data_IF_840017837329
#
_entry.id   IF_840017837329
#
_cell.length_a   1.000
_cell.length_b   1.000
_cell.length_c   1.000
_cell.angle_alpha   90.00
_cell.angle_beta   90.00
_cell.angle_gamma   90.00
#
_symmetry.space_group_name_H-M   'P 1'
#
loop_
_entity.id
_entity.type
_entity.pdbx_description
1 polymer ?
#
# COMPACT_ATOMS: atom_id res chain seq x y z
N UNK A 1 0.94 26.29 -17.25
CA UNK A 1 0.94 26.56 -16.00
C UNK A 1 -0.06 25.54 -16.00
N UNK A 2 -1.44 25.88 -16.06
CA UNK A 2 -2.97 25.24 -15.54
C UNK A 2 -3.63 24.26 -16.47
N UNK A 3 -2.14 23.64 -17.52
CA UNK A 3 -2.28 22.23 -17.85
C UNK A 3 -1.90 21.21 -17.17
N UNK A 4 -0.72 21.50 -16.42
CA UNK A 4 -0.03 20.25 -15.47
C UNK A 4 -0.78 20.05 -14.63
N UNK A 5 -1.08 21.22 -13.90
CA UNK A 5 -1.95 21.22 -12.43
C UNK A 5 -3.46 20.45 -12.61
N UNK A 6 -4.20 20.36 -14.29
CA UNK A 6 -5.12 19.66 -14.43
C UNK A 6 -5.08 18.55 -14.74
N UNK A 7 -3.81 17.97 -15.51
CA UNK A 7 -3.27 16.43 -15.52
C UNK A 7 -3.02 15.74 -14.35
N UNK A 8 -2.28 16.32 -12.93
CA UNK A 8 -2.17 16.31 -11.71
C UNK A 8 -3.07 15.68 -11.35
N UNK A 9 -4.44 16.92 -11.36
CA UNK A 9 -5.45 16.64 -10.40
C UNK A 9 -6.82 15.41 -11.39
N UNK A 10 -6.51 15.56 -12.13
CA UNK A 10 -7.41 14.53 -12.85
C UNK A 10 -6.69 12.93 -12.80
N UNK A 11 -5.67 12.74 -12.96
CA UNK A 11 -4.18 11.76 -12.03
C UNK A 11 -5.06 11.48 -10.91
N UNK A 12 -5.06 12.35 -9.98
CA UNK A 12 -5.49 11.78 -8.62
C UNK A 12 -6.57 11.50 -8.27
N UNK A 13 -7.28 12.32 -8.94
CA UNK A 13 -8.64 11.93 -8.69
C UNK A 13 -9.19 10.66 -9.09
N UNK A 14 -8.60 9.89 -11.00
CA UNK A 14 -8.42 8.61 -11.11
C UNK A 14 -8.10 7.84 -10.15
N UNK A 15 -6.55 8.19 -9.05
CA UNK A 15 -6.32 7.12 -8.61
C UNK A 15 -6.82 6.60 -7.15
N UNK A 16 -7.63 7.86 -6.65
CA UNK A 16 -8.66 7.65 -5.47
C UNK A 16 -9.83 6.79 -5.92
N UNK A 17 -10.26 6.81 -7.39
CA UNK A 17 -11.63 6.27 -8.14
C UNK A 17 -11.27 4.98 -8.06
N UNK A 18 -9.42 4.63 -8.94
CA UNK A 18 -9.19 3.04 -8.57
C UNK A 18 -8.93 2.70 -6.84
N UNK A 19 -8.77 3.26 -6.23
CA UNK A 19 -8.10 2.74 -4.74
C UNK A 19 -10.32 2.34 -4.31
N UNK A 20 -10.72 3.72 -4.72
CA UNK A 20 -12.32 3.34 -4.02
C UNK A 20 -13.00 1.60 -4.66
N UNK A 21 -13.16 1.37 -6.09
CA UNK A 21 -13.04 0.78 -6.54
C UNK A 21 -12.43 -0.97 -6.48
N UNK A 22 -11.31 -0.54 -6.07
CA UNK A 22 -10.74 -2.00 -5.68
C UNK A 22 -11.27 -2.21 -4.23
N UNK A 23 -11.29 -1.27 -3.30
CA UNK A 23 -11.75 -1.16 -2.07
C UNK A 23 -13.41 -1.67 -1.84
N UNK A 24 -14.17 -1.55 -2.90
CA UNK A 24 -15.88 -1.94 -3.23
C UNK A 24 -16.00 -3.49 -4.08
N UNK A 25 -14.63 -3.56 -4.69
CA UNK A 25 -14.61 -5.46 -5.70
C UNK A 25 -14.32 -6.47 -4.07
N UNK A 26 -13.90 -5.99 -3.14
CA UNK A 26 -13.65 -7.10 -2.28
C UNK A 26 -12.67 -8.45 -2.45
N UNK A 27 -11.47 -7.58 -3.11
CA UNK A 27 -10.59 -8.57 -3.76
C UNK A 27 -9.43 -8.44 -2.34
N UNK A 28 -9.73 -7.43 -1.61
CA UNK A 28 -8.81 -6.81 -0.34
C UNK A 28 -9.14 -7.10 0.81
N UNK A 29 -8.77 -7.70 1.81
CA UNK A 29 -9.36 -7.80 3.22
C UNK A 29 -9.45 -6.43 3.88
N UNK A 30 -10.33 -6.03 4.63
CA UNK A 30 -10.48 -4.73 5.08
C UNK A 30 -9.30 -4.21 5.70
N UNK A 31 -8.75 -4.89 6.61
CA UNK A 31 -7.32 -4.37 6.78
C UNK A 31 -6.02 -3.73 6.36
N UNK A 32 -6.33 -4.25 5.29
CA UNK A 32 -5.73 -3.17 4.27
C UNK A 32 -5.93 -2.25 3.64
N UNK A 33 -7.02 -2.19 3.55
CA UNK A 33 -8.13 -1.43 3.11
C UNK A 33 -7.90 0.49 3.77
N UNK A 34 -7.95 0.05 5.35
CA UNK A 34 -7.55 0.88 6.04
C UNK A 34 -6.24 1.77 6.13
N UNK A 35 -5.41 0.95 5.57
CA UNK A 35 -3.29 1.30 5.43
C UNK A 35 -3.81 2.31 4.20
N UNK A 36 -4.37 1.73 2.98
CA UNK A 36 -4.27 2.87 1.77
C UNK A 36 -5.11 3.95 2.20
N UNK A 37 -6.47 3.61 2.81
CA UNK A 37 -7.06 4.83 2.84
C UNK A 37 -6.62 6.18 3.86
N UNK A 38 -5.85 5.82 4.81
CA UNK A 38 -5.17 6.49 5.46
C UNK A 38 -4.29 7.45 4.89
N UNK A 39 -3.50 6.50 4.05
CA UNK A 39 -2.14 6.97 3.08
C UNK A 39 -3.10 7.85 2.30
N UNK A 40 -4.14 7.70 1.36
CA UNK A 40 -4.85 8.71 0.34
C UNK A 40 -5.28 9.65 1.26
N UNK A 41 -6.34 9.78 2.61
CA UNK A 41 -6.37 11.12 2.99
C UNK A 41 -5.48 11.80 3.68
N UNK A 42 -3.97 11.02 3.72
CA UNK A 42 -2.62 12.14 5.03
C UNK A 42 -2.15 12.70 2.83
N UNK A 43 -2.55 12.30 2.23
CA UNK A 43 -2.17 12.48 0.71
C UNK A 43 -2.96 14.08 0.59
N UNK A 44 -4.36 13.86 0.59
CA UNK A 44 -5.24 14.80 0.37
C UNK A 44 -5.14 15.65 1.36
N UNK A 45 -4.81 16.04 3.48
CA UNK A 45 -4.43 16.47 3.61
C UNK A 45 -3.00 17.78 3.07
N UNK A 46 -2.55 16.86 2.97
CA UNK A 46 -1.17 17.34 2.72
C UNK A 46 -0.77 17.80 1.13
N UNK A 47 -1.34 17.54 0.40
CA UNK A 47 -1.75 18.36 -0.49
C UNK A 47 -2.75 19.68 -0.54
N UNK A 48 -3.94 20.10 0.29
CA UNK A 48 -4.78 20.89 0.57
C UNK A 48 -3.74 22.31 1.52
N UNK A 49 -2.52 21.58 2.38
CA UNK A 49 -2.00 22.28 3.08
C UNK A 49 -0.82 23.37 2.71
N UNK A 50 -1.18 23.74 1.67
CA UNK A 50 0.28 24.70 1.43
C UNK A 50 0.96 25.28 1.78
N UNK A 51 0.83 26.17 3.15
CA UNK A 51 1.37 26.13 4.19
C UNK A 51 1.90 25.54 4.89
N UNK A 52 1.81 24.31 5.15
CA UNK A 52 3.02 22.78 5.79
C UNK A 52 3.98 22.84 4.97
N UNK A 53 3.48 22.62 3.44
CA UNK A 53 4.49 22.11 2.58
C UNK A 53 5.36 23.61 2.00
N UNK A 54 4.79 24.30 2.50
CA UNK A 54 6.35 25.62 1.90
C UNK A 54 7.24 25.52 3.39
N UNK A 55 6.57 25.13 4.86
CA UNK A 55 7.53 25.29 5.77
C UNK A 55 8.53 23.82 5.64
N UNK A 56 7.57 22.50 5.24
CA UNK A 56 8.79 21.49 5.04
C UNK A 56 9.57 22.17 4.11
N UNK A 57 9.09 22.59 2.63
CA UNK A 57 10.12 22.94 1.73
C UNK A 57 11.49 23.72 1.97
N UNK A 58 10.95 24.89 2.76
CA UNK A 58 12.07 25.54 3.40
C UNK A 58 13.06 24.67 4.46
N UNK A 59 12.31 23.71 5.10
CA UNK A 59 13.32 22.58 6.02
C UNK A 59 14.17 21.79 4.85
N UNK A 60 13.71 21.47 4.01
CA UNK A 60 14.55 20.56 3.43
C UNK A 60 15.03 21.15 2.02
N UNK A 61 15.02 22.35 2.20
CA UNK A 61 15.85 23.71 1.21
C UNK A 61 15.38 23.42 -0.16
N UNK A 62 13.91 23.20 -0.53
CA UNK A 62 13.74 22.73 -1.93
C UNK A 62 12.80 23.83 -1.96
N UNK A 63 13.35 24.24 -3.52
CA UNK A 63 12.74 26.26 -3.34
C UNK A 63 11.41 26.05 -4.19
N UNK A 64 11.36 24.28 -4.43
CA UNK A 64 9.90 24.24 -5.36
C UNK A 64 8.75 23.82 -5.04
N UNK A 65 8.03 23.86 -4.01
CA UNK A 65 6.86 23.85 -3.54
C UNK A 65 5.97 22.36 -4.33
N UNK A 66 6.19 22.02 -5.75
CA UNK A 66 5.62 20.79 -5.83
C UNK A 66 6.57 19.67 -6.19
N UNK A 67 7.74 20.14 -5.54
CA UNK A 67 8.62 18.90 -5.99
C UNK A 67 9.01 18.46 -4.62
N UNK A 68 8.68 19.15 -3.76
CA UNK A 68 8.66 18.88 -2.16
C UNK A 68 7.12 17.84 -2.14
N UNK A 69 6.33 17.76 -2.63
CA UNK A 69 5.20 17.00 -2.57
C UNK A 69 5.51 15.89 -3.21
N UNK A 70 6.07 16.04 -4.41
CA UNK A 70 6.51 14.68 -4.80
C UNK A 70 7.26 13.66 -3.93
N UNK A 71 8.53 13.92 -3.76
CA UNK A 71 9.56 13.70 -2.89
C UNK A 71 8.65 12.78 -1.14
N UNK A 72 7.82 14.09 -0.84
CA UNK A 72 7.31 13.06 0.02
C UNK A 72 5.76 12.35 0.56
N UNK A 73 5.45 12.10 -1.29
CA UNK A 73 5.05 11.43 -1.67
C UNK A 73 5.62 10.05 -1.72
N UNK A 74 6.56 10.40 -2.17
CA UNK A 74 7.21 8.90 -2.86
C UNK A 74 8.02 8.25 -1.87
N UNK A 75 8.51 9.12 -0.55
CA UNK A 75 8.84 8.80 0.30
C UNK A 75 7.65 7.81 1.17
N UNK A 76 6.54 8.23 0.95
CA UNK A 76 5.28 7.83 1.55
C UNK A 76 4.92 5.92 1.33
N UNK A 77 5.43 6.24 -0.22
CA UNK A 77 5.12 4.95 -1.20
C UNK A 77 5.78 3.82 -1.00
N UNK A 78 7.10 4.51 -0.52
CA UNK A 78 8.24 3.33 -0.07
C UNK A 78 8.02 3.05 1.67
N UNK A 79 7.42 3.80 2.23
CA UNK A 79 7.37 3.19 3.25
C UNK A 79 6.10 1.65 3.47
N UNK A 80 5.05 2.33 2.89
CA UNK A 80 4.30 1.33 1.90
C UNK A 80 4.61 0.29 1.36
N UNK A 81 5.44 -0.10 0.43
CA UNK A 81 6.35 -0.91 -0.72
C UNK A 81 7.05 -2.00 0.82
N UNK A 82 7.64 -1.44 1.58
CA UNK A 82 8.65 -1.86 2.89
C UNK A 82 7.30 -2.59 3.21
N UNK A 83 6.68 -2.02 3.98
CA UNK A 83 5.17 -3.00 4.80
C UNK A 83 4.54 -3.86 3.90
N UNK A 84 4.42 -3.85 2.67
CA UNK A 84 3.84 -5.12 1.89
C UNK A 84 5.23 -6.68 1.20
N UNK A 85 6.23 -5.52 1.36
CA UNK A 85 7.16 -6.57 1.33
C UNK A 85 7.43 -7.58 2.68
N UNK A 86 7.47 -6.88 3.69
CA UNK A 86 7.17 -7.21 4.93
C UNK A 86 6.05 -8.28 5.03
N UNK A 87 4.77 -8.25 4.69
CA UNK A 87 3.60 -8.65 5.01
C UNK A 87 3.48 -10.28 3.80
N UNK A 88 4.36 -9.97 2.40
CA UNK A 88 4.29 -10.69 1.52
C UNK A 88 5.53 -12.14 2.26
N UNK A 89 6.47 -11.63 2.60
CA UNK A 89 7.67 -12.31 3.51
C UNK A 89 6.85 -13.28 4.54
N UNK A 90 6.04 -13.18 5.17
CA UNK A 90 5.53 -13.42 6.13
C UNK A 90 4.23 -14.65 5.54
N UNK A 91 3.65 -14.13 4.85
CA UNK A 91 2.85 -14.94 4.05
C UNK A 91 3.25 -16.01 3.26
N UNK A 92 4.47 -15.92 2.53
CA UNK A 92 4.95 -17.19 2.20
C UNK A 92 5.91 -18.11 3.13
N UNK A 93 5.85 -17.75 4.42
CA UNK A 93 6.43 -18.40 5.43
C UNK A 93 5.56 -19.39 5.93
N UNK A 94 4.02 -18.94 6.18
CA UNK A 94 2.95 -19.11 6.65
C UNK A 94 2.87 -20.41 5.43
N UNK A 95 2.74 -20.01 4.42
CA UNK A 95 2.14 -21.27 3.03
C UNK A 95 3.11 -22.51 3.26
N UNK A 96 4.74 -21.99 3.20
CA UNK A 96 5.50 -23.62 3.88
C UNK A 96 5.27 -23.94 4.77
N UNK A 97 4.81 -23.07 5.97
CA UNK A 97 4.31 -23.97 7.12
C UNK A 97 3.02 -24.93 6.50
N UNK A 98 1.95 -24.54 6.04
CA UNK A 98 0.62 -25.42 5.99
C UNK A 98 1.17 -26.08 5.05
N UNK A 99 1.84 -25.83 4.11
CA UNK A 99 2.12 -27.63 2.71
C UNK A 99 3.05 -27.91 3.46
N UNK A 100 3.54 -27.89 4.84
CA UNK A 100 4.33 -29.10 5.31
C UNK A 100 3.28 -29.37 6.54
N UNK A 101 2.46 -29.05 7.05
CA UNK A 101 1.15 -29.44 8.22
C UNK A 101 0.59 -30.35 6.78
N UNK A 102 0.30 -29.99 5.81
CA UNK A 102 -0.62 -30.83 4.89
C UNK A 102 -0.15 -32.14 4.38
N UNK A 103 1.61 -32.02 4.19
CA UNK A 103 2.07 -32.94 3.51
C UNK A 103 2.49 -34.31 4.77
N UNK A 104 2.54 -33.59 5.77
CA UNK A 104 2.33 -34.65 7.30
C UNK A 104 1.45 -35.47 7.94
N UNK A 105 0.08 -34.71 7.38
CA UNK A 105 -1.10 -35.16 7.48
C UNK A 105 -1.89 -36.22 6.78
N UNK A 106 -1.51 -36.31 5.56
CA UNK A 106 -1.54 -37.05 4.27
C UNK A 106 -0.54 -38.26 4.38
N UNK A 107 0.65 -38.24 5.04
CA UNK A 107 1.61 -38.97 5.62
C UNK A 107 0.65 -40.61 6.59
N UNK A 108 0.30 -39.91 7.45
CA UNK A 108 -0.79 -40.45 8.65
C UNK A 108 -1.93 -41.20 7.99
N UNK A 109 -2.11 -40.13 7.19
CA UNK A 109 -3.61 -40.69 6.84
C UNK A 109 -3.18 -42.38 5.41
N UNK A 110 -2.15 -41.74 4.75
CA UNK A 110 -1.63 -42.80 4.18
C UNK A 110 -1.35 -44.37 4.93
N UNK A 111 -0.30 -44.36 5.88
CA UNK A 111 -0.01 -44.66 7.14
C UNK A 111 -1.30 -45.88 7.66
N UNK A 112 -2.20 -45.01 8.02
CA UNK A 112 -3.21 -45.77 9.03
C UNK A 112 -4.44 -46.63 7.65
N UNK A 113 -4.54 -46.37 6.43
CA UNK A 113 -4.76 -46.81 5.11
C UNK A 113 -3.55 -48.25 4.96
N UNK A 114 -2.69 -48.18 4.75
CA UNK A 114 -1.93 -49.68 4.91
C UNK A 114 -1.52 -50.33 6.36
N UNK A 115 -2.02 -50.07 7.12
CA UNK A 115 -2.13 -50.75 8.56
C UNK A 115 -3.24 -51.58 8.67
N UNK A 116 -4.45 -51.46 7.83
CA UNK A 116 -5.54 -52.25 7.65
C UNK A 116 -5.67 -52.95 6.34
#
# INVERSE_FOLDING_TARGET
MDRLLNVMTGLSALLILLVLVSVRRARIRVEYSVSWLMAALALLILSRARGLLHSIADLIGVTYPPLALVLLTGCLFLVIFYRFSVIISQLKDDNIALAQRVAILEYHVQSLKNAG
#
